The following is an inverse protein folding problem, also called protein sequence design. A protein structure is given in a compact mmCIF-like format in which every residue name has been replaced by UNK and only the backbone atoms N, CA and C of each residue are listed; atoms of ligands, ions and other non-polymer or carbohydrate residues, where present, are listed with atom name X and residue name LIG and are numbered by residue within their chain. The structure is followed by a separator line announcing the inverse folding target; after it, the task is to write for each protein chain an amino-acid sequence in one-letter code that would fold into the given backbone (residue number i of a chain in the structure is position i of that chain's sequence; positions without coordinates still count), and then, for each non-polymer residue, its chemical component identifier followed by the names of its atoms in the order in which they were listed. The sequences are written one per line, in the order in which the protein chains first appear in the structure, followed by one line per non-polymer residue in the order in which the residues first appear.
data_IF_427345570659
#
_entry.id   IF_427345570659
#
_cell.length_a   1.000
_cell.length_b   1.000
_cell.length_c   1.000
_cell.angle_alpha   90.00
_cell.angle_beta   90.00
_cell.angle_gamma   90.00
#
_symmetry.space_group_name_H-M   'P 1'
#
loop_
_entity.id
_entity.type
_entity.pdbx_description
1 polymer ?
#
# COMPACT_ATOMS: atom_id res chain seq x y z
N UNK A 1 25.20 -2.37 7.01
CA UNK A 1 25.00 -3.39 6.42
C UNK A 1 23.25 -3.13 5.76
N UNK A 2 22.90 -3.13 5.06
CA UNK A 2 21.31 -2.53 5.27
C UNK A 2 21.00 -4.28 4.86
N UNK A 3 19.73 -4.34 5.47
CA UNK A 3 19.22 -5.75 5.57
C UNK A 3 18.74 -5.98 4.34
N UNK A 4 18.66 -7.16 3.85
CA UNK A 4 18.24 -7.75 2.75
C UNK A 4 16.29 -7.58 3.03
N UNK A 5 15.95 -7.42 1.94
CA UNK A 5 14.24 -7.60 1.98
C UNK A 5 13.71 -8.80 1.82
N UNK A 6 12.99 -9.35 1.82
CA UNK A 6 12.18 -10.70 1.11
C UNK A 6 10.75 -10.44 1.00
N UNK A 7 10.33 -10.85 -0.77
CA UNK A 7 8.99 -10.90 -0.91
C UNK A 7 9.11 -12.20 -1.85
N UNK A 8 7.51 -12.67 -0.44
CA UNK A 8 6.97 -13.40 -0.79
C UNK A 8 5.92 -13.64 -2.29
N UNK A 9 5.87 -14.96 -3.52
CA UNK A 9 5.00 -14.38 -4.41
C UNK A 9 4.52 -15.94 -4.81
N UNK A 10 3.80 -16.00 -5.09
CA UNK A 10 3.02 -17.57 -5.87
C UNK A 10 4.24 -18.14 -7.10
N UNK A 11 4.25 -19.26 -7.48
CA UNK A 11 4.67 -19.82 -8.34
C UNK A 11 3.81 -20.20 -9.41
N UNK A 12 3.57 -19.18 -10.56
CA UNK A 12 2.45 -19.27 -11.57
C UNK A 12 3.36 -19.53 -12.93
N UNK A 13 4.46 -18.94 -12.89
CA UNK A 13 4.55 -19.30 -14.14
C UNK A 13 6.74 -18.66 -14.11
N UNK A 14 7.27 -19.88 -13.90
CA UNK A 14 9.06 -20.15 -14.05
C UNK A 14 9.97 -18.64 -14.36
N UNK A 15 9.85 -18.59 -16.07
CA UNK A 15 10.20 -17.42 -16.59
C UNK A 15 10.15 -16.60 -16.24
N UNK A 16 8.87 -16.03 -15.97
CA UNK A 16 7.91 -14.11 -15.03
C UNK A 16 9.14 -14.14 -13.72
N UNK A 17 9.04 -15.27 -13.34
CA UNK A 17 9.51 -15.13 -11.58
C UNK A 17 10.95 -15.30 -12.15
N UNK A 18 11.83 -15.77 -12.71
CA UNK A 18 13.19 -15.74 -12.91
C UNK A 18 13.36 -14.28 -13.07
N UNK A 19 12.65 -13.20 -14.36
CA UNK A 19 13.15 -12.64 -14.41
C UNK A 19 12.63 -10.84 -13.49
N UNK A 20 11.61 -11.67 -13.00
CA UNK A 20 11.12 -11.05 -10.95
C UNK A 20 12.45 -11.09 -10.60
N UNK A 21 12.85 -12.13 -10.31
CA UNK A 21 13.81 -12.42 -9.36
C UNK A 21 15.05 -11.68 -9.53
N UNK A 22 15.50 -12.07 -10.95
CA UNK A 22 17.02 -10.67 -11.17
C UNK A 22 17.02 -9.37 -10.83
N UNK A 23 15.43 -8.81 -11.23
CA UNK A 23 15.41 -7.49 -11.03
C UNK A 23 15.03 -6.77 -9.68
N UNK A 24 14.08 -8.30 -8.61
CA UNK A 24 14.20 -7.63 -7.46
C UNK A 24 15.78 -7.45 -6.47
N UNK A 25 16.64 -9.09 -6.99
CA UNK A 25 17.89 -9.12 -6.44
C UNK A 25 18.85 -7.31 -7.19
N UNK A 26 18.58 -7.07 -8.03
CA UNK A 26 19.04 -5.97 -8.48
C UNK A 26 18.88 -4.59 -7.05
N UNK A 27 17.59 -4.61 -6.77
CA UNK A 27 16.99 -3.93 -5.38
C UNK A 27 17.24 -4.57 -3.90
N UNK A 28 18.04 -5.48 -3.51
CA UNK A 28 18.95 -6.13 -2.67
C UNK A 28 17.56 -6.87 -2.09
N UNK A 29 16.67 -7.04 -2.76
CA UNK A 29 15.24 -7.68 -2.33
C UNK A 29 15.06 -9.39 -2.78
N UNK A 30 15.24 -10.43 -1.97
CA UNK A 30 15.49 -11.62 -2.22
C UNK A 30 13.54 -12.08 -2.61
N UNK A 31 13.61 -12.93 -3.69
CA UNK A 31 11.95 -13.47 -3.94
C UNK A 31 11.75 -14.80 -3.55
N UNK A 32 11.01 -15.28 -2.51
CA UNK A 32 10.34 -16.57 -1.82
C UNK A 32 9.45 -16.76 -2.53
N UNK A 33 9.43 -18.53 -3.41
CA UNK A 33 7.82 -18.98 -3.68
C UNK A 33 7.51 -19.71 -3.16
N UNK A 34 6.41 -19.73 -3.47
CA UNK A 34 5.37 -20.83 -2.76
C UNK A 34 4.28 -21.44 -3.89
N UNK A 35 4.00 -22.30 -3.61
CA UNK A 35 2.59 -23.06 -4.51
C UNK A 35 1.60 -21.93 -4.77
N UNK A 36 0.95 -22.12 -5.87
CA UNK A 36 -0.09 -21.15 -6.31
C UNK A 36 -1.26 -22.10 -5.57
N UNK A 37 -1.77 -21.55 -4.24
CA UNK A 37 -2.59 -21.80 -3.03
C UNK A 37 -2.75 -21.16 -2.23
N UNK A 38 -3.99 -20.60 -1.58
CA UNK A 38 -4.13 -19.46 -0.58
C UNK A 38 -3.92 -20.20 0.64
N UNK A 39 -3.81 -21.23 0.62
CA UNK A 39 -3.87 -21.85 2.30
C UNK A 39 -2.22 -22.41 2.27
N UNK A 40 -1.82 -22.07 1.47
CA UNK A 40 -0.12 -22.83 1.21
C UNK A 40 0.77 -20.89 0.80
N UNK A 41 -0.06 -20.03 0.77
CA UNK A 41 0.15 -18.75 0.46
C UNK A 41 0.33 -18.56 2.69
N UNK A 42 -0.90 -18.52 2.59
CA UNK A 42 -1.26 -18.17 4.46
C UNK A 42 0.10 -19.36 5.35
N UNK A 43 0.24 -20.12 5.15
CA UNK A 43 1.48 -20.98 5.61
C UNK A 43 2.98 -20.18 5.42
N UNK A 44 3.26 -20.54 4.32
CA UNK A 44 4.20 -19.23 3.85
C UNK A 44 4.20 -18.55 4.58
N UNK A 45 3.90 -17.21 4.76
CA UNK A 45 3.38 -16.15 5.36
C UNK A 45 3.84 -16.28 6.73
N UNK A 46 2.79 -17.27 7.06
CA UNK A 46 2.70 -17.12 9.05
C UNK A 46 4.84 -17.70 9.39
N UNK A 47 5.48 -18.66 8.23
CA UNK A 47 6.65 -18.89 8.83
C UNK A 47 7.36 -18.09 8.58
N UNK A 48 8.00 -17.70 7.14
CA UNK A 48 8.85 -16.22 6.58
C UNK A 48 8.57 -14.67 7.21
N UNK A 49 6.99 -14.06 7.48
CA UNK A 49 6.74 -13.35 8.08
C UNK A 49 7.54 -12.43 7.08
N UNK A 50 7.50 -12.00 5.30
CA UNK A 50 8.10 -11.53 4.34
C UNK A 50 7.97 -9.95 4.65
N UNK A 51 8.88 -9.45 4.01
CA UNK A 51 8.87 -7.60 3.43
C UNK A 51 7.56 -7.46 3.13
N UNK A 52 7.42 -7.99 1.81
CA UNK A 52 6.27 -7.71 0.97
C UNK A 52 6.09 -9.36 0.56
N UNK A 53 4.45 -8.85 0.09
CA UNK A 53 3.81 -10.40 -0.93
C UNK A 53 2.95 -9.88 -1.86
N UNK A 54 3.17 -10.88 -2.78
CA UNK A 54 2.82 -10.76 -4.73
C UNK A 54 1.72 -12.01 -4.66
N UNK A 55 0.17 -11.47 -4.66
CA UNK A 55 -0.44 -12.43 -4.77
C UNK A 55 -1.30 -12.08 -6.09
N UNK A 56 -1.30 -13.15 -6.57
CA UNK A 56 -2.68 -13.22 -7.54
C UNK A 56 -3.82 -12.91 -7.05
N UNK A 57 -4.62 -12.08 -7.53
CA UNK A 57 -5.92 -11.90 -6.94
C UNK A 57 -7.02 -13.06 -6.63
N UNK A 58 -6.70 -14.05 -7.67
CA UNK A 58 -7.80 -15.23 -7.43
C UNK A 58 -6.68 -16.52 -7.79
N UNK A 59 -6.89 -17.17 -6.40
CA UNK A 59 -6.17 -18.64 -6.00
C UNK A 59 -7.09 -19.47 -5.55
N UNK A 60 -6.48 -20.14 -5.81
CA UNK A 60 -7.34 -21.66 -5.43
C UNK A 60 -7.06 -21.25 -4.23
N UNK A 61 -8.56 -22.20 -3.44
CA UNK A 61 -8.28 -22.51 -1.62
C UNK A 61 -8.82 -21.23 -0.71
N UNK A 62 -8.36 -20.04 -0.60
CA UNK A 62 -8.22 -18.84 -0.36
C UNK A 62 -8.12 -17.70 -1.67
N UNK A 63 -9.11 -16.74 -2.19
CA UNK A 63 -8.14 -16.04 -2.33
C UNK A 63 -7.50 -14.72 -2.29
N UNK A 64 -7.27 -13.71 -2.87
CA UNK A 64 -5.77 -12.89 -2.24
C UNK A 64 -5.84 -11.79 -1.26
N UNK A 65 -7.45 -11.47 -1.03
CA UNK A 65 -8.49 -10.66 0.44
C UNK A 65 -8.58 -11.51 1.51
N UNK A 66 -9.13 -12.78 1.30
CA UNK A 66 -9.06 -14.03 2.24
C UNK A 66 -7.48 -14.38 3.00
N UNK A 67 -6.51 -14.47 1.99
CA UNK A 67 -5.77 -14.92 2.61
C UNK A 67 -4.77 -13.67 3.49
N UNK A 68 -5.04 -12.05 2.84
CA UNK A 68 -4.26 -10.95 3.54
C UNK A 68 -4.88 -11.11 5.09
N UNK A 69 -6.53 -11.02 4.77
CA UNK A 69 -7.54 -10.75 6.48
C UNK A 69 -6.88 -12.03 7.29
N UNK A 70 -6.81 -13.12 6.46
CA UNK A 70 -6.50 -14.59 7.72
C UNK A 70 -4.95 -14.10 8.73
N UNK A 71 -4.13 -13.44 7.53
CA UNK A 71 -2.80 -13.07 8.26
C UNK A 71 -2.55 -12.09 8.93
N UNK A 72 -3.25 -11.07 8.77
CA UNK A 72 -3.08 -9.58 9.78
C UNK A 72 -3.98 -10.59 10.68
N UNK A 73 -5.02 -10.79 10.82
CA UNK A 73 -5.60 -11.29 12.11
C UNK A 73 -4.93 -12.04 13.06
N UNK A 74 -3.84 -13.59 12.00
CA UNK A 74 -3.06 -14.32 13.01
C UNK A 74 -1.62 -13.23 13.46
N UNK A 75 -1.30 -12.42 12.52
CA UNK A 75 -0.35 -11.16 12.76
C UNK A 75 -0.33 -10.64 14.15
N UNK A 76 -1.54 -10.09 14.29
CA UNK A 76 -2.07 -9.04 15.44
C UNK A 76 -2.32 -10.36 16.89
N UNK A 77 -2.84 -11.45 16.53
CA UNK A 77 -2.82 -12.08 17.65
C UNK A 77 -1.76 -12.77 18.32
N UNK A 78 -0.32 -12.40 17.49
CA UNK A 78 0.79 -13.03 17.88
C UNK A 78 2.08 -12.06 18.55
N UNK A 79 1.25 -10.72 19.04
CA UNK A 79 2.01 -9.14 19.05
C UNK A 79 2.39 -8.71 18.17
N UNK A 80 1.63 -9.04 16.70
CA UNK A 80 2.06 -7.63 16.14
C UNK A 80 3.85 -7.08 15.83
N UNK A 81 3.92 -8.48 15.30
CA UNK A 81 5.21 -8.41 14.62
C UNK A 81 5.25 -7.42 13.03
N UNK A 82 6.23 -7.96 12.48
CA UNK A 82 6.56 -6.82 11.47
C UNK A 82 5.56 -7.64 10.15
N UNK A 83 5.30 -5.87 9.98
CA UNK A 83 4.14 -5.51 8.66
C UNK A 83 4.17 -5.86 7.53
N UNK A 84 3.61 -6.81 7.02
CA UNK A 84 4.21 -7.19 5.60
C UNK A 84 3.27 -6.39 4.63
N UNK A 85 3.83 -5.73 3.63
CA UNK A 85 2.95 -4.98 2.68
C UNK A 85 2.62 -6.00 1.05
N UNK A 86 1.22 -5.86 1.07
CA UNK A 86 0.63 -6.62 0.09
C UNK A 86 0.51 -5.81 -1.21
N UNK A 87 0.72 -6.52 -2.38
CA UNK A 87 0.72 -6.11 -3.36
C UNK A 87 -0.49 -7.50 -4.02
N UNK A 88 -1.19 -7.40 -5.46
CA UNK A 88 -1.94 -8.15 -6.09
C UNK A 88 -1.66 -7.83 -7.71
N UNK A 89 -1.78 -9.13 -8.09
CA UNK A 89 -1.50 -9.78 -9.77
C UNK A 89 -2.76 -10.19 -10.13
N UNK A 90 -3.35 -9.16 -11.03
CA UNK A 90 -4.29 -9.91 -11.58
C UNK A 90 -4.22 -10.20 -13.50
N UNK A 91 -4.98 -11.00 -13.78
CA UNK A 91 -5.13 -10.86 -15.28
C UNK A 91 -5.92 -10.14 -16.18
N UNK A 92 -6.90 -9.32 -15.23
CA UNK A 92 -7.70 -9.22 -16.01
C UNK A 92 -8.05 -7.73 -15.19
N UNK A 93 -8.38 -6.98 -16.00
CA UNK A 93 -8.63 -5.10 -15.48
C UNK A 93 -10.01 -5.18 -15.27
N UNK A 94 -10.16 -4.83 -13.33
CA UNK A 94 -11.48 -4.82 -12.94
C UNK A 94 -11.28 -3.73 -11.96
N UNK A 95 -11.90 -2.90 -12.13
CA UNK A 95 -12.11 -1.44 -10.95
C UNK A 95 -12.50 -1.73 -10.38
N UNK A 96 -13.73 -2.41 -10.18
CA UNK A 96 -14.70 -2.81 -8.62
C UNK A 96 -13.42 -4.03 -8.08
N UNK A 97 -12.42 -5.03 -8.42
CA UNK A 97 -11.82 -5.65 -7.92
C UNK A 97 -10.73 -5.11 -7.36
N UNK A 98 -9.68 -3.94 -8.18
CA UNK A 98 -8.52 -3.34 -7.36
C UNK A 98 -9.79 -2.51 -6.39
N UNK A 99 -10.82 -1.85 -6.53
CA UNK A 99 -11.03 -0.44 -5.46
C UNK A 99 -11.26 -1.55 -3.80
N UNK A 100 -12.00 -2.83 -4.13
CA UNK A 100 -11.77 -3.41 -3.11
C UNK A 100 -10.36 -4.07 -1.95
N UNK A 101 -9.30 -4.34 -3.16
CA UNK A 101 -7.44 -4.61 -2.74
C UNK A 101 -7.48 -3.64 -2.05
N UNK A 102 -7.54 -2.08 -2.93
CA UNK A 102 -7.13 -0.99 -2.21
C UNK A 102 -8.00 -0.61 -1.07
N UNK A 103 -8.89 -1.11 -0.75
CA UNK A 103 -9.39 -0.35 0.50
C UNK A 103 -9.20 -1.93 1.37
N UNK A 104 -9.05 -3.19 1.20
CA UNK A 104 -8.45 -3.81 2.12
C UNK A 104 -6.68 -3.73 2.36
N UNK A 105 -6.30 -2.75 1.84
CA UNK A 105 -5.01 -2.29 2.37
C UNK A 105 -4.34 -3.18 1.51
N UNK A 106 -4.42 -3.44 0.04
CA UNK A 106 -2.95 -3.68 -0.96
C UNK A 106 -2.57 -2.53 -1.13
N UNK A 107 -1.50 -2.31 -1.36
CA UNK A 107 -0.72 -1.28 -1.77
C UNK A 107 -0.01 -0.75 -3.20
N UNK A 108 -0.52 -1.90 -3.82
CA UNK A 108 -0.52 -1.80 -5.12
C UNK A 108 -1.30 -2.86 -5.84
N UNK A 109 -2.04 -2.78 -7.12
CA UNK A 109 -2.90 -3.92 -7.57
C UNK A 109 -1.88 -3.96 -9.26
N UNK A 110 -1.72 -4.91 -9.95
CA UNK A 110 -0.76 -4.64 -11.07
C UNK A 110 -1.88 -5.48 -11.84
N UNK A 111 -1.99 -5.36 -13.12
CA UNK A 111 -2.98 -6.01 -13.92
C UNK A 111 -1.59 -6.40 -15.53
N UNK A 112 -1.64 -7.76 -15.53
CA UNK A 112 -1.01 -8.48 -16.56
C UNK A 112 -1.20 -8.23 -18.18
N UNK A 113 -0.48 -7.94 -19.02
CA UNK A 113 0.45 -8.11 -18.60
C UNK A 113 1.34 -7.09 -18.04
N UNK A 114 2.88 -7.55 -17.05
CA UNK A 114 3.39 -6.20 -16.85
C UNK A 114 4.78 -6.68 -16.44
N UNK A 115 5.51 -5.74 -16.98
CA UNK A 115 7.18 -5.98 -17.19
C UNK A 115 7.57 -6.43 -15.84
N UNK A 116 8.74 -7.53 -15.29
CA UNK A 116 9.38 -7.87 -14.53
C UNK A 116 10.30 -6.49 -14.11
N UNK A 117 10.79 -5.71 -14.75
CA UNK A 117 11.60 -4.10 -14.31
C UNK A 117 10.43 -3.29 -13.46
N UNK A 118 9.14 -3.59 -14.11
CA UNK A 118 8.17 -1.93 -13.69
C UNK A 118 7.76 -2.76 -12.07
N UNK A 119 7.48 -4.52 -12.28
CA UNK A 119 7.35 -4.64 -10.83
C UNK A 119 7.88 -4.14 -9.51
N UNK A 120 9.41 -5.00 -10.37
CA UNK A 120 10.44 -4.80 -9.04
C UNK A 120 10.58 -2.96 -8.62
N UNK A 121 10.36 -1.86 -9.63
CA UNK A 121 10.67 -0.81 -9.08
C UNK A 121 9.55 -0.36 -8.47
N UNK A 122 7.95 -1.00 -8.81
CA UNK A 122 7.06 -0.72 -7.56
C UNK A 122 6.71 -1.30 -6.23
N UNK A 123 7.21 -2.45 -6.29
CA UNK A 123 7.36 -3.18 -4.74
C UNK A 123 8.77 -2.53 -4.42
N UNK A 124 10.30 -2.36 -4.89
CA UNK A 124 10.96 -1.84 -3.87
C UNK A 124 11.02 -0.82 -3.34
N UNK A 125 10.17 0.82 -4.39
CA UNK A 125 9.69 2.01 -3.83
C UNK A 125 8.88 1.54 -2.58
N UNK A 126 7.88 1.02 -3.29
CA UNK A 126 6.77 0.67 -1.45
C UNK A 126 7.56 -0.11 -0.27
N UNK A 127 8.05 -0.65 -0.19
CA UNK A 127 9.39 -1.84 0.56
C UNK A 127 9.78 -0.58 1.47
N UNK A 128 10.78 -0.05 0.72
CA UNK A 128 11.79 1.29 0.84
C UNK A 128 11.22 2.28 2.32
N UNK A 129 9.52 2.77 1.22
CA UNK A 129 8.89 4.13 1.97
C UNK A 129 8.65 3.13 3.54
N UNK A 130 8.05 1.98 3.52
CA UNK A 130 7.66 1.31 4.91
C UNK A 130 8.71 0.99 5.84
N UNK A 131 10.08 1.10 5.49
CA UNK A 131 10.96 1.25 6.19
C UNK A 131 11.22 2.69 7.02
N UNK A 132 11.25 3.41 5.99
CA UNK A 132 11.39 4.51 6.73
C UNK A 132 10.62 5.96 7.21
N UNK A 133 9.19 5.17 7.51
CA UNK A 133 8.19 5.59 8.24
C UNK A 133 7.19 4.88 8.91
N UNK A 134 7.53 5.19 10.33
CA UNK A 134 6.21 5.15 11.44
C UNK A 134 5.79 6.47 11.40
N UNK A 135 4.78 6.98 10.63
CA UNK A 135 3.87 6.05 11.57
C UNK A 135 2.38 6.03 9.80
N UNK A 136 1.85 5.09 9.46
CA UNK A 136 0.86 4.72 8.54
C UNK A 136 -0.39 5.37 8.67
N UNK A 137 -0.70 6.39 9.45
CA UNK A 137 -2.37 6.90 9.45
C UNK A 137 -2.26 8.43 8.60
N UNK A 138 -1.15 8.70 8.20
CA UNK A 138 -0.91 10.04 7.43
C UNK A 138 -1.36 9.69 6.17
N UNK A 139 -0.83 8.57 5.21
CA UNK A 139 -0.99 8.24 4.15
C UNK A 139 -2.19 7.47 3.72
N UNK A 140 -2.67 7.18 4.48
CA UNK A 140 -3.95 6.45 4.42
C UNK A 140 -5.53 7.52 4.62
N UNK A 141 -4.73 8.72 5.35
CA UNK A 141 -5.93 9.40 5.76
C UNK A 141 -5.76 10.83 4.50
N UNK A 142 -4.85 10.84 3.99
CA UNK A 142 -4.63 11.51 2.34
C UNK A 142 -5.04 10.96 1.55
N UNK A 143 -5.22 9.90 0.99
CA UNK A 143 -6.43 9.12 0.17
C UNK A 143 -7.72 9.10 0.52
N UNK A 144 -8.28 9.11 2.22
CA UNK A 144 -9.29 9.04 2.72
C UNK A 144 -10.07 10.54 2.03
N UNK A 145 -9.01 11.23 2.37
CA UNK A 145 -9.39 12.89 2.37
C UNK A 145 -9.60 13.26 1.02
N UNK A 146 -8.99 12.67 0.27
CA UNK A 146 -8.83 13.25 -1.59
C UNK A 146 -10.36 12.21 -1.67
N UNK A 147 -10.57 11.33 -1.86
CA UNK A 147 -11.53 10.99 -2.25
C UNK A 147 -13.07 11.15 -1.58
N UNK A 148 -13.04 11.47 -0.20
CA UNK A 148 -14.28 12.08 0.55
C UNK A 148 -14.40 13.67 -0.53
N UNK A 149 -13.27 14.39 -0.65
CA UNK A 149 -13.23 15.51 -1.44
C UNK A 149 -14.23 15.07 -2.81
N UNK A 150 -13.48 14.22 -3.47
CA UNK A 150 -14.19 13.75 -4.98
C UNK A 150 -15.21 13.35 -5.22
N UNK A 151 -16.07 12.45 -4.10
CA UNK A 151 -17.53 12.08 -3.44
C UNK A 151 -18.04 13.71 -3.35
N UNK A 152 -17.76 14.43 -2.94
CA UNK A 152 -18.60 15.49 -2.32
C UNK A 152 -18.55 17.00 -3.87
N UNK A 153 -17.91 16.34 -5.00
CA UNK A 153 -17.97 16.89 -5.94
C UNK A 153 -16.93 18.73 -5.73
N UNK A 154 -15.65 18.40 -5.28
CA UNK A 154 -14.39 19.53 -4.95
C UNK A 154 -13.72 19.10 -5.89
N UNK A 155 -14.06 20.04 -7.02
CA UNK A 155 -12.87 19.93 -8.21
C UNK A 155 -11.25 19.97 -8.12
N UNK A 156 -10.63 19.17 -8.20
CA UNK A 156 -9.12 18.86 -7.90
C UNK A 156 -8.30 19.90 -8.59
N UNK A 157 -8.71 20.97 -9.47
CA UNK A 157 -7.85 21.44 -10.54
C UNK A 157 -8.12 22.98 -10.01
N UNK A 158 -9.04 22.71 -8.67
CA UNK A 158 -8.77 24.75 -8.33
C UNK A 158 -7.85 24.70 -6.86
N UNK A 159 -7.42 25.88 -6.79
CA UNK A 159 -6.39 25.76 -5.24
C UNK A 159 -7.07 25.72 -4.11
N UNK A 160 -8.52 25.91 -4.16
CA UNK A 160 -8.86 25.82 -2.98
C UNK A 160 -9.49 24.33 -2.51
N UNK A 161 -9.24 23.29 -3.53
CA UNK A 161 -8.89 21.98 -3.10
C UNK A 161 -7.54 21.38 -2.64
N UNK A 162 -6.40 22.16 -2.40
CA UNK A 162 -5.32 22.02 -1.83
C UNK A 162 -5.46 22.61 -0.83
N UNK A 163 -5.94 23.23 -0.25
CA UNK A 163 -6.35 24.34 0.77
C UNK A 163 -6.82 23.57 1.66
N UNK A 164 -8.31 23.08 1.32
CA UNK A 164 -8.88 22.02 2.08
C UNK A 164 -8.50 20.94 2.15
N UNK A 165 -8.39 20.40 1.28
CA UNK A 165 -7.12 19.01 1.51
C UNK A 165 -6.28 19.12 2.75
N UNK A 166 -5.45 20.14 2.74
CA UNK A 166 -4.18 20.40 3.62
C UNK A 166 -5.00 21.08 5.30
N UNK A 167 -6.09 21.66 4.98
CA UNK A 167 -6.80 22.00 6.58
C UNK A 167 -7.70 20.76 7.09
N UNK A 168 -7.97 19.83 6.03
CA UNK A 168 -8.74 18.71 6.84
C UNK A 168 -7.59 17.65 7.29
N UNK A 169 -6.18 17.76 7.05
CA UNK A 169 -4.83 16.89 7.24
C UNK A 169 -4.86 17.39 8.58
N UNK A 170 -4.41 18.91 8.70
CA UNK A 170 -4.04 19.71 9.84
C UNK A 170 -4.51 19.43 10.87
N UNK A 171 -6.31 18.99 10.86
CA UNK A 171 -7.44 18.94 11.71
C UNK A 171 -7.10 17.63 12.16
N UNK A 172 -7.05 16.77 11.39
CA UNK A 172 -6.33 14.83 11.90
C UNK A 172 -5.34 14.99 12.99
N UNK A 173 -4.18 15.71 12.21
CA UNK A 173 -2.79 16.08 13.01
C UNK A 173 -2.97 16.39 14.50
N UNK A 174 -4.01 17.97 14.54
CA UNK A 174 -4.12 18.20 15.55
C UNK A 174 -5.49 18.71 15.48
N UNK A 175 -6.28 17.90 16.53
CA UNK A 175 -7.91 18.43 16.73
C UNK A 175 -7.96 19.66 17.23
N UNK A 176 -7.44 19.97 18.30
CA UNK A 176 -7.52 21.31 18.81
C UNK A 176 -7.65 22.46 18.23
N UNK A 177 -7.28 22.52 16.70
CA UNK A 177 -6.66 23.47 15.89
C UNK A 177 -7.93 23.92 15.13
N UNK A 178 -8.97 23.35 15.38
CA UNK A 178 -10.40 23.15 14.88
C UNK A 178 -10.92 24.29 15.77
N UNK A 179 -10.88 24.70 16.99
CA UNK A 179 -11.26 25.29 17.67
C UNK A 179 -10.47 26.50 17.84
N UNK A 180 -9.81 26.86 16.73
CA UNK A 180 -8.58 28.04 16.48
C UNK A 180 -8.41 28.38 14.86
N UNK A 181 -9.67 28.14 14.26
CA UNK A 181 -9.85 28.10 12.60
C UNK A 181 -8.53 29.47 12.30
N UNK A 182 -9.71 30.94 12.63
CA UNK A 182 -9.33 31.65 12.64
C UNK A 182 -7.51 32.27 12.68
N UNK A 183 -7.23 31.75 13.89
CA UNK A 183 -5.90 32.28 14.61
C UNK A 183 -4.79 31.36 14.51
N UNK A 184 -5.29 30.14 14.01
CA UNK A 184 -3.72 29.42 13.68
C UNK A 184 -4.04 27.57 12.50
N UNK A 185 -5.32 27.91 11.89
CA UNK A 185 -5.43 26.97 10.86
C UNK A 185 -5.41 27.82 9.46
N UNK A 186 -5.93 29.02 9.37
CA UNK A 186 -5.59 29.70 8.26
C UNK A 186 -4.10 30.45 8.19
N UNK A 187 -3.78 30.60 8.85
CA UNK A 187 -2.28 31.46 8.90
C UNK A 187 -1.40 30.28 8.54
N UNK A 188 -1.34 29.40 8.80
CA UNK A 188 -0.48 27.95 8.98
C UNK A 188 -1.10 27.44 7.24
N UNK A 189 -2.08 27.44 6.63
CA UNK A 189 -2.67 27.01 5.43
C UNK A 189 -2.12 28.49 4.35
N UNK A 190 -1.98 29.45 4.79
CA UNK A 190 -1.01 30.36 4.07
C UNK A 190 0.44 30.12 4.15
N UNK A 191 0.80 29.61 5.06
CA UNK A 191 2.20 29.66 4.85
C UNK A 191 2.64 28.40 4.16
N UNK A 192 1.90 27.55 4.29
CA UNK A 192 2.31 26.05 3.58
C UNK A 192 2.09 26.27 1.85
N UNK A 193 1.08 27.20 1.48
CA UNK A 193 0.29 27.63 0.05
C UNK A 193 1.60 28.89 -0.59
N UNK A 194 1.76 29.22 0.29
CA UNK A 194 2.23 30.96 -0.22
C UNK A 194 1.57 31.85 -0.75
N UNK A 195 0.56 31.82 0.00
CA UNK A 195 -0.49 32.76 0.11
C UNK A 195 -0.81 33.85 1.35
N UNK A 196 -1.67 34.97 1.01
CA UNK A 196 -1.92 35.75 2.01
C UNK A 196 -3.19 35.15 2.52
N UNK A 197 -3.56 34.82 3.69
CA UNK A 197 -5.00 34.41 5.13
C UNK A 197 -5.52 35.56 4.94
#
# INVERSE_FOLDING_TARGET
MSESMVVLATDANPKEKAALADQLLACNIHLLLCERDGRKVLEALKRSKPDGCLLESFLPGLDALSVKEAYEDWNKAADGGKQTVFFSLSGVQNELLECNLMKAGFAFCFVQPTEAKNLAHRISGQLSQNRTVQPEAHIQDEYAVTDILHQIGVPAHIKGYQYLRSAIMMCIEDSEIINAVTKRLYPDIAKQNATTA
#
